data_IF_979336636088
#
_entry.id   IF_979336636088
#
_cell.length_a   1.000
_cell.length_b   1.000
_cell.length_c   1.000
_cell.angle_alpha   90.00
_cell.angle_beta   90.00
_cell.angle_gamma   90.00
#
_symmetry.space_group_name_H-M   'P 1'
#
loop_
_entity.id
_entity.type
_entity.pdbx_description
1 polymer ?
#
# COMPACT_ATOMS: atom_id res chain seq x y z
N UNK A 1 -37.52 -44.08 -17.72
CA UNK A 1 -36.65 -43.45 -17.98
C UNK A 1 -36.62 -42.53 -17.94
N UNK A 2 -35.63 -42.14 -16.46
CA UNK A 2 -34.97 -40.66 -16.27
C UNK A 2 -34.05 -40.28 -17.05
N UNK A 3 -34.33 -39.08 -17.98
CA UNK A 3 -33.40 -38.35 -18.76
C UNK A 3 -32.52 -37.55 -17.48
N UNK A 4 -31.14 -38.51 -17.60
CA UNK A 4 -30.43 -37.28 -16.89
C UNK A 4 -29.43 -36.54 -18.08
N UNK A 5 -30.54 -35.29 -17.75
CA UNK A 5 -30.19 -34.07 -18.59
C UNK A 5 -29.15 -33.24 -17.66
N UNK A 6 -27.83 -33.91 -18.01
CA UNK A 6 -26.89 -33.08 -17.23
C UNK A 6 -26.64 -31.98 -17.93
N UNK A 7 -27.09 -30.75 -17.26
CA UNK A 7 -26.97 -29.26 -18.09
C UNK A 7 -25.26 -29.49 -18.66
N UNK A 8 -24.99 -29.13 -19.89
CA UNK A 8 -23.71 -28.98 -20.15
C UNK A 8 -23.52 -27.43 -20.09
N UNK A 9 -22.63 -26.80 -19.23
CA UNK A 9 -22.17 -25.61 -19.52
C UNK A 9 -21.81 -25.22 -20.62
N UNK A 10 -22.55 -23.65 -21.02
CA UNK A 10 -22.19 -23.72 -22.48
C UNK A 10 -20.62 -23.65 -22.70
N UNK A 11 -19.75 -23.65 -24.14
CA UNK A 11 -18.28 -23.28 -24.20
C UNK A 11 -18.74 -21.83 -24.01
N UNK A 12 -18.73 -20.70 -23.79
CA UNK A 12 -19.31 -19.81 -23.34
C UNK A 12 -18.44 -19.79 -21.80
N UNK A 13 -19.42 -19.91 -21.10
CA UNK A 13 -19.42 -20.42 -19.84
C UNK A 13 -18.17 -21.32 -19.35
N UNK A 14 -17.74 -22.13 -19.84
CA UNK A 14 -16.83 -22.89 -20.04
C UNK A 14 -15.29 -22.19 -20.20
N UNK A 15 -15.56 -21.04 -20.92
CA UNK A 15 -14.27 -20.19 -21.16
C UNK A 15 -14.00 -19.00 -20.50
N UNK A 16 -15.73 -19.41 -20.30
CA UNK A 16 -15.06 -17.44 -18.81
C UNK A 16 -14.77 -17.90 -17.48
N UNK A 17 -15.05 -19.14 -17.02
CA UNK A 17 -14.23 -19.86 -15.74
C UNK A 17 -12.84 -20.00 -16.05
N UNK A 18 -12.47 -20.51 -16.98
CA UNK A 18 -10.99 -20.62 -17.38
C UNK A 18 -10.38 -19.12 -17.36
N UNK A 19 -11.00 -17.86 -18.00
CA UNK A 19 -10.85 -16.81 -17.67
C UNK A 19 -10.88 -16.32 -16.09
N UNK A 20 -12.03 -16.76 -15.86
CA UNK A 20 -11.59 -16.27 -13.87
C UNK A 20 -10.51 -16.86 -13.31
N UNK A 21 -10.52 -18.19 -13.54
CA UNK A 21 -9.23 -19.08 -12.98
C UNK A 21 -7.88 -17.60 -13.61
N UNK A 22 -7.51 -17.90 -14.22
CA UNK A 22 -6.53 -16.66 -14.88
C UNK A 22 -6.02 -15.60 -14.20
N UNK A 23 -7.07 -15.08 -14.18
CA UNK A 23 -7.21 -13.34 -13.59
C UNK A 23 -7.39 -13.65 -12.11
N UNK A 24 -7.90 -14.61 -11.41
CA UNK A 24 -7.83 -14.33 -10.00
C UNK A 24 -5.99 -14.74 -9.85
N UNK A 25 -5.46 -15.77 -10.42
CA UNK A 25 -4.32 -15.70 -10.34
C UNK A 25 -3.35 -14.58 -10.42
N UNK A 26 -3.85 -13.50 -11.65
CA UNK A 26 -2.94 -12.45 -12.00
C UNK A 26 -3.03 -11.69 -11.11
N UNK A 27 -4.34 -11.22 -10.76
CA UNK A 27 -4.89 -10.38 -9.75
C UNK A 27 -4.10 -10.97 -8.44
N UNK A 28 -3.98 -11.77 -8.01
CA UNK A 28 -3.22 -12.08 -6.57
C UNK A 28 -1.97 -11.66 -6.80
N UNK A 29 -1.72 -12.33 -7.64
CA UNK A 29 0.22 -11.43 -7.67
C UNK A 29 0.66 -10.23 -8.03
N UNK A 30 -0.29 -9.44 -8.56
CA UNK A 30 -0.13 -7.91 -8.60
C UNK A 30 -0.69 -7.54 -6.85
N UNK A 31 -1.77 -7.83 -6.38
CA UNK A 31 -1.53 -7.57 -5.16
C UNK A 31 -0.22 -7.82 -4.24
N UNK A 32 -0.33 -9.21 -4.15
CA UNK A 32 1.36 -9.57 -3.52
C UNK A 32 2.57 -8.10 -4.16
N UNK A 33 2.71 -8.45 -5.24
CA UNK A 33 3.92 -6.97 -5.48
C UNK A 33 3.46 -5.51 -4.77
N UNK A 34 2.34 -5.29 -4.68
CA UNK A 34 2.20 -3.77 -4.26
C UNK A 34 2.68 -3.87 -3.04
N UNK A 35 2.18 -4.85 -2.11
CA UNK A 35 2.31 -5.00 -0.73
C UNK A 35 3.81 -4.90 -0.74
N UNK A 36 4.49 -6.27 -1.33
CA UNK A 36 5.92 -6.02 -1.07
C UNK A 36 6.54 -4.48 -1.42
N UNK A 37 5.79 -4.10 -2.16
CA UNK A 37 6.60 -2.68 -2.49
C UNK A 37 6.13 -1.94 -1.11
N UNK A 38 5.03 -1.92 -0.56
CA UNK A 38 4.34 -0.81 0.70
C UNK A 38 5.57 -1.23 1.82
N UNK A 39 5.81 -3.18 2.03
CA UNK A 39 6.66 -3.10 2.91
C UNK A 39 8.45 -2.88 2.98
N UNK A 40 8.84 -2.78 1.40
CA UNK A 40 10.01 -2.26 1.38
C UNK A 40 10.42 -0.67 1.21
N UNK A 41 8.99 0.39 1.22
CA UNK A 41 8.99 1.37 1.64
C UNK A 41 9.47 1.59 2.92
N UNK A 42 8.40 0.80 3.96
CA UNK A 42 8.45 1.35 5.13
C UNK A 42 9.90 0.49 5.77
N UNK A 43 10.31 -0.21 5.18
CA UNK A 43 11.87 -0.76 6.12
C UNK A 43 12.75 0.61 5.65
N UNK A 44 12.83 0.64 4.46
CA UNK A 44 13.44 2.17 4.20
C UNK A 44 13.24 3.62 5.44
N UNK A 45 12.09 3.52 5.64
CA UNK A 45 11.61 4.63 6.45
C UNK A 45 11.96 3.95 7.96
N UNK A 46 11.74 3.36 8.33
CA UNK A 46 11.95 2.26 9.39
C UNK A 46 13.86 2.43 9.76
N UNK A 47 14.36 2.20 8.51
CA UNK A 47 15.53 2.13 8.92
C UNK A 47 16.15 4.00 9.18
N UNK A 48 15.24 5.00 9.00
CA UNK A 48 15.75 6.31 9.65
C UNK A 48 15.44 6.13 11.10
N UNK A 49 14.61 5.34 11.68
CA UNK A 49 14.31 5.93 13.08
C UNK A 49 15.40 6.13 13.80
N UNK A 50 16.75 5.55 13.28
CA UNK A 50 17.84 5.73 14.76
C UNK A 50 18.24 7.35 14.18
N UNK A 51 18.79 7.81 13.31
CA UNK A 51 18.91 9.02 12.57
C UNK A 51 18.43 10.02 13.35
N UNK A 52 16.88 9.83 13.17
CA UNK A 52 16.15 10.54 13.96
C UNK A 52 16.05 10.46 15.63
N UNK A 53 16.41 9.74 16.29
CA UNK A 53 16.58 9.34 17.38
C UNK A 53 17.45 10.04 18.37
N UNK A 54 19.23 9.89 17.15
CA UNK A 54 19.95 10.32 17.50
C UNK A 54 19.96 12.08 17.17
N UNK A 55 19.01 12.41 16.53
CA UNK A 55 18.69 14.26 16.41
C UNK A 55 17.82 15.20 17.35
N UNK A 56 17.37 14.18 17.80
CA UNK A 56 16.20 14.36 19.06
C UNK A 56 17.16 14.77 20.30
N UNK A 57 17.73 13.58 20.47
CA UNK A 57 18.94 13.81 21.57
C UNK A 57 20.04 15.11 21.33
N UNK A 58 20.27 15.23 19.94
CA UNK A 58 21.04 16.84 19.81
C UNK A 58 20.51 17.29 19.76
N UNK A 59 19.11 17.80 19.67
CA UNK A 59 18.57 18.94 19.90
C UNK A 59 17.90 19.28 21.33
N UNK A 60 17.85 18.12 22.07
CA UNK A 60 17.88 18.53 23.37
C UNK A 60 19.05 19.14 24.48
N UNK A 61 20.37 18.36 23.61
CA UNK A 61 21.77 19.43 23.67
C UNK A 61 21.25 21.11 23.49
N UNK A 62 21.33 21.16 22.08
CA UNK A 62 21.25 22.83 21.46
C UNK A 62 20.09 23.33 22.54
N UNK A 63 18.65 22.47 23.18
CA UNK A 63 18.38 23.80 24.13
C UNK A 63 18.83 23.86 25.62
N UNK A 64 20.07 23.48 25.54
CA UNK A 64 20.89 23.63 27.16
C UNK A 64 22.21 24.44 27.20
N UNK A 65 22.28 24.67 25.49
CA UNK A 65 23.83 25.64 25.34
C UNK A 65 23.03 26.84 25.16
N UNK A 66 23.95 27.88 25.64
CA UNK A 66 24.00 29.43 25.57
C UNK A 66 24.01 29.41 24.19
N UNK A 67 23.92 30.64 23.50
CA UNK A 67 23.52 31.04 22.32
C UNK A 67 23.13 29.99 20.86
N UNK A 68 22.75 28.97 21.29
CA UNK A 68 22.40 28.07 20.34
C UNK A 68 20.85 28.07 19.90
N UNK A 69 19.96 29.10 20.45
CA UNK A 69 18.43 29.24 20.47
C UNK A 69 17.91 29.11 18.61
N UNK A 70 18.71 29.86 18.08
CA UNK A 70 18.28 29.38 16.30
C UNK A 70 18.21 28.16 15.42
N UNK A 71 19.11 27.28 16.53
CA UNK A 71 19.17 25.57 15.78
C UNK A 71 19.14 25.02 16.69
N UNK A 72 18.40 25.09 17.67
CA UNK A 72 17.37 24.23 18.68
C UNK A 72 15.99 24.68 17.87
N UNK A 73 15.60 25.98 17.84
CA UNK A 73 14.45 25.96 16.89
C UNK A 73 14.10 25.25 15.48
N UNK A 74 15.17 25.28 14.61
CA UNK A 74 15.14 24.79 13.40
C UNK A 74 15.48 23.01 13.30
N UNK A 75 15.97 22.62 14.60
CA UNK A 75 16.23 21.03 15.22
C UNK A 75 15.03 20.80 15.44
N UNK A 76 13.72 21.18 16.30
CA UNK A 76 12.56 20.54 16.65
C UNK A 76 11.84 21.09 15.50
N UNK A 77 11.80 21.78 14.63
CA UNK A 77 10.98 21.78 13.51
C UNK A 77 11.27 20.65 12.12
N UNK A 78 12.31 20.07 12.47
CA UNK A 78 12.81 19.15 11.88
C UNK A 78 12.49 17.45 12.37
N UNK A 79 12.38 18.10 13.53
CA UNK A 79 12.28 16.53 14.52
C UNK A 79 10.58 16.73 14.09
N UNK A 80 9.73 17.50 14.61
CA UNK A 80 8.39 17.53 14.43
C UNK A 80 8.24 17.47 13.31
N UNK A 81 8.17 17.89 11.89
CA UNK A 81 8.29 17.28 10.49
C UNK A 81 8.55 16.12 10.26
N UNK A 82 9.21 15.23 10.79
CA UNK A 82 9.79 13.84 10.70
C UNK A 82 8.97 13.28 11.65
N UNK A 83 8.50 13.50 12.80
CA UNK A 83 7.31 12.81 13.22
C UNK A 83 5.90 12.94 12.69
N UNK A 84 5.59 13.84 12.15
CA UNK A 84 4.35 14.19 10.76
C UNK A 84 4.43 12.91 10.15
N UNK A 85 5.69 12.80 9.61
CA UNK A 85 6.18 12.19 8.02
C UNK A 85 5.63 10.72 8.64
N UNK A 86 6.53 10.34 9.69
CA UNK A 86 6.49 8.98 9.87
C UNK A 86 4.94 8.30 10.44
N UNK A 87 3.98 9.61 11.12
CA UNK A 87 2.85 8.76 11.54
C UNK A 87 1.64 8.68 9.77
N UNK A 88 1.95 9.48 8.92
CA UNK A 88 1.53 9.34 7.61
C UNK A 88 1.95 8.53 6.76
N UNK A 89 2.90 7.73 7.29
CA UNK A 89 3.77 6.45 6.54
C UNK A 89 2.88 5.13 6.74
N UNK A 90 3.13 5.38 8.10
CA UNK A 90 2.42 4.56 9.11
C UNK A 90 1.14 3.79 8.74
N UNK A 91 0.20 5.60 8.87
CA UNK A 91 -1.70 5.29 8.40
C UNK A 91 -1.72 5.10 6.82
N UNK A 92 -0.50 5.34 6.24
CA UNK A 92 -0.96 4.66 4.66
C UNK A 92 -0.96 3.54 4.51
N UNK A 93 0.47 2.96 5.09
CA UNK A 93 0.90 1.63 4.95
C UNK A 93 -0.62 0.71 5.90
N UNK A 94 -0.78 1.14 6.96
CA UNK A 94 -2.15 0.69 7.36
C UNK A 94 -3.26 0.47 6.59
N UNK A 95 -3.51 1.48 5.91
CA UNK A 95 -4.88 1.59 4.77
C UNK A 95 -4.28 0.43 3.37
N UNK A 96 -3.26 0.84 3.20
CA UNK A 96 -3.03 -0.63 1.83
C UNK A 96 -3.13 -2.40 2.75
N UNK A 97 -2.56 -1.86 3.52
CA UNK A 97 -2.75 -3.62 4.35
C UNK A 97 -4.68 -3.99 4.62
N UNK A 98 -5.00 -3.20 4.92
CA UNK A 98 -6.51 -3.44 5.14
C UNK A 98 -7.02 -3.55 3.83
N UNK A 99 -6.99 -2.68 2.75
CA UNK A 99 -7.47 -2.62 2.06
C UNK A 99 -7.79 -3.97 1.26
N UNK A 100 -6.07 -4.58 1.24
CA UNK A 100 -5.13 -5.84 0.25
C UNK A 100 -6.01 -6.76 0.72
N UNK A 101 -6.15 -7.07 2.62
CA UNK A 101 -7.31 -8.31 2.93
C UNK A 101 -8.94 -7.96 2.60
N UNK A 102 -9.24 -7.16 2.62
CA UNK A 102 -10.65 -6.71 2.90
C UNK A 102 -11.28 -7.50 1.39
N UNK A 103 -9.83 -6.31 0.28
CA UNK A 103 -10.34 -7.13 -1.18
C UNK A 103 -9.76 -8.35 -1.48
N UNK A 104 -8.52 -8.67 -1.24
CA UNK A 104 -8.50 -10.28 -1.43
C UNK A 104 -9.82 -11.09 -0.79
N UNK A 105 -10.54 -10.44 0.27
CA UNK A 105 -11.74 -11.95 0.44
C UNK A 105 -13.01 -11.36 -0.39
N UNK A 106 -13.17 -10.43 -0.80
CA UNK A 106 -14.09 -9.96 -1.93
C UNK A 106 -13.94 -10.36 -3.20
N UNK A 107 -12.92 -10.59 -3.51
CA UNK A 107 -12.44 -10.90 -5.11
C UNK A 107 -12.68 -13.01 -4.99
N UNK A 108 -12.05 -13.40 -3.80
CA UNK A 108 -12.04 -14.70 -3.77
C UNK A 108 -13.62 -15.33 -3.59
N UNK A 109 -14.47 -14.38 -2.87
CA UNK A 109 -16.21 -14.51 -2.73
C UNK A 109 -16.37 -14.80 -3.80
N UNK A 110 -16.31 -13.26 -4.54
CA UNK A 110 -16.95 -13.29 -5.56
C UNK A 110 -16.72 -13.85 -7.39
N UNK A 111 -15.71 -14.40 -7.08
CA UNK A 111 -14.98 -15.05 -8.16
C UNK A 111 -15.82 -16.63 -7.66
N UNK A 112 -16.19 -17.09 -6.74
CA UNK A 112 -16.61 -18.43 -5.45
C UNK A 112 -17.90 -18.32 -6.21
N UNK A 113 -18.99 -17.30 -5.93
CA UNK A 113 -20.15 -16.99 -6.04
C UNK A 113 -20.54 -16.81 -7.62
N UNK A 114 -19.30 -16.94 -8.50
CA UNK A 114 -19.54 -16.50 -9.89
C UNK A 114 -19.51 -18.08 -10.82
N UNK A 115 -18.17 -18.61 -10.08
CA UNK A 115 -18.09 -20.14 -10.51
C UNK A 115 -19.06 -21.09 -10.45
N UNK A 116 -20.23 -21.11 -8.59
CA UNK A 116 -21.11 -21.47 -7.88
C UNK A 116 -22.28 -21.08 -9.18
N UNK A 117 -22.42 -19.94 -9.41
CA UNK A 117 -23.35 -19.64 -10.19
C UNK A 117 -23.71 -20.33 -11.60
N UNK A 118 -22.60 -20.47 -12.10
CA UNK A 118 -22.38 -20.80 -14.09
C UNK A 118 -22.24 -22.33 -13.39
N UNK A 119 -22.50 -23.16 -12.25
CA UNK A 119 -22.29 -24.98 -12.33
C UNK A 119 -23.88 -25.19 -12.42
N UNK A 120 -24.73 -24.01 -12.35
CA UNK A 120 -26.31 -24.69 -11.81
C UNK A 120 -27.36 -24.06 -13.03
N UNK A 121 -26.42 -23.01 -13.74
CA UNK A 121 -26.84 -22.06 -14.33
C UNK A 121 -28.04 -22.83 -15.78
N UNK A 122 -28.90 -22.13 -16.16
CA UNK A 122 -29.79 -22.98 -16.88
C UNK A 122 -30.27 -22.01 -17.74
N UNK A 123 -29.94 -20.73 -17.96
CA UNK A 123 -30.41 -19.41 -18.51
C UNK A 123 -29.74 -19.30 -19.85
N UNK A 124 -29.51 -17.74 -20.19
CA UNK A 124 -28.90 -17.55 -21.49
C UNK A 124 -27.27 -16.61 -20.84
N UNK A 125 -26.22 -17.25 -21.03
CA UNK A 125 -24.98 -16.95 -20.92
C UNK A 125 -24.78 -15.42 -20.67
N UNK A 126 -25.37 -14.63 -21.50
CA UNK A 126 -25.75 -12.81 -20.82
C UNK A 126 -25.42 -12.39 -19.70
N UNK A 127 -26.57 -12.86 -19.10
CA UNK A 127 -26.73 -13.02 -17.38
C UNK A 127 -24.91 -12.87 -16.84
N UNK A 128 -24.59 -14.28 -16.90
CA UNK A 128 -23.67 -15.11 -16.06
C UNK A 128 -22.61 -14.02 -16.49
N UNK A 129 -21.82 -13.46 -17.86
CA UNK A 129 -21.13 -12.73 -18.77
C UNK A 129 -21.27 -11.61 -18.12
N UNK A 130 -22.40 -10.95 -17.80
CA UNK A 130 -22.39 -9.36 -17.63
C UNK A 130 -21.83 -9.30 -15.86
N UNK A 131 -22.14 -10.34 -14.70
CA UNK A 131 -21.68 -10.50 -13.48
C UNK A 131 -20.27 -10.70 -13.23
N UNK A 132 -19.45 -11.45 -14.82
CA UNK A 132 -18.08 -11.48 -14.49
C UNK A 132 -17.82 -10.69 -15.22
N UNK A 133 -18.08 -9.40 -15.95
CA UNK A 133 -17.63 -8.20 -16.16
C UNK A 133 -17.35 -7.06 -15.08
N UNK A 134 -18.77 -7.23 -14.17
CA UNK A 134 -18.36 -6.45 -13.17
C UNK A 134 -17.35 -6.74 -11.80
N UNK A 135 -17.27 -8.15 -11.48
CA UNK A 135 -16.36 -8.32 -10.81
C UNK A 135 -14.84 -8.31 -11.25
N UNK A 136 -14.97 -8.08 -12.66
CA UNK A 136 -13.46 -8.16 -13.00
C UNK A 136 -13.22 -6.33 -13.39
N UNK A 137 -14.27 -5.59 -13.40
CA UNK A 137 -14.09 -3.99 -13.13
C UNK A 137 -13.34 -3.49 -11.70
N UNK A 138 -14.40 -4.19 -10.57
CA UNK A 138 -14.27 -3.90 -9.54
C UNK A 138 -12.76 -4.58 -9.02
N UNK A 139 -11.79 -5.02 -9.75
CA UNK A 139 -10.26 -4.84 -9.23
C UNK A 139 -9.52 -3.78 -10.15
N UNK A 140 -9.95 -3.77 -11.20
CA UNK A 140 -8.99 -2.56 -12.38
C UNK A 140 -9.32 -1.41 -11.67
N UNK A 141 -10.36 -0.97 -10.70
CA UNK A 141 -10.57 -0.31 -9.61
C UNK A 141 -9.97 0.02 -8.44
N UNK A 142 -9.89 -1.03 -8.02
CA UNK A 142 -8.71 -1.40 -6.80
C UNK A 142 -7.62 -1.17 -7.21
N UNK A 143 -6.82 -1.69 -8.06
CA UNK A 143 -5.61 -1.95 -8.37
C UNK A 143 -4.92 -0.54 -8.60
N UNK A 144 -6.03 0.56 -9.40
CA UNK A 144 -5.60 2.26 -9.67
C UNK A 144 -5.45 2.85 -8.11
N UNK A 145 -6.64 2.22 -7.45
CA UNK A 145 -6.64 2.92 -5.54
C UNK A 145 -4.86 2.21 -4.68
N UNK A 146 -4.64 0.79 -5.22
CA UNK A 146 -3.86 0.45 -4.44
C UNK A 146 -2.30 1.47 -4.75
N UNK A 147 -2.42 1.42 -6.62
CA UNK A 147 -1.24 2.33 -7.31
C UNK A 147 -0.68 3.80 -6.96
N UNK A 148 -2.06 4.06 -6.40
CA UNK A 148 -2.14 6.05 -6.25
C UNK A 148 -1.68 5.82 -4.74
N UNK A 149 -2.21 4.80 -3.67
CA UNK A 149 -1.13 4.99 -2.30
C UNK A 149 0.10 4.62 -2.73
N UNK A 150 0.61 3.90 -2.75
CA UNK A 150 1.90 3.44 -3.43
C UNK A 150 2.47 4.73 -3.80
N UNK A 151 1.98 5.23 -4.63
CA UNK A 151 2.56 6.91 -5.08
C UNK A 151 2.80 7.42 -3.67
N UNK A 152 1.80 7.98 -3.14
CA UNK A 152 1.79 8.72 -2.17
C UNK A 152 2.92 8.10 -0.93
N UNK A 153 2.95 6.82 -0.64
CA UNK A 153 4.31 6.37 0.27
C UNK A 153 5.56 6.91 -0.26
N UNK A 154 5.95 6.68 -1.36
CA UNK A 154 6.62 7.15 -2.11
C UNK A 154 7.01 8.06 -1.58
N UNK A 155 5.89 9.31 -2.27
CA UNK A 155 6.37 11.27 -2.03
C UNK A 155 6.24 11.34 -0.62
N UNK A 156 5.91 10.69 -0.09
CA UNK A 156 6.23 10.92 1.38
C UNK A 156 7.67 10.40 1.87
N UNK A 157 7.94 9.31 1.67
CA UNK A 157 9.41 8.80 1.53
C UNK A 157 10.14 9.90 1.02
N UNK A 158 10.47 9.89 0.11
CA UNK A 158 10.93 11.29 -0.62
C UNK A 158 11.34 12.58 0.22
N UNK A 159 9.89 12.91 0.50
CA UNK A 159 10.11 14.10 1.67
C UNK A 159 11.07 14.24 2.83
N UNK A 160 10.43 12.64 3.38
CA UNK A 160 11.39 12.23 4.58
C UNK A 160 12.99 12.13 4.41
N UNK A 161 13.14 11.16 3.30
CA UNK A 161 14.64 11.66 2.83
C UNK A 161 15.03 13.58 2.83
N UNK A 162 14.33 14.38 2.35
CA UNK A 162 14.69 15.30 2.10
C UNK A 162 14.71 16.03 3.37
N UNK A 163 13.73 15.69 4.58
CA UNK A 163 14.21 16.45 5.91
C UNK A 163 15.51 15.80 6.77
N UNK A 164 15.20 14.23 6.50
CA UNK A 164 16.92 13.74 6.76
C UNK A 164 18.18 14.50 6.63
N UNK A 165 18.08 14.64 5.47
CA UNK A 165 19.22 15.73 4.56
C UNK A 165 19.76 17.07 5.60
N UNK A 166 18.33 17.71 5.27
CA UNK A 166 18.18 19.07 6.12
C UNK A 166 19.47 18.25 7.76
N UNK A 167 18.60 17.79 8.27
CA UNK A 167 18.93 17.02 9.06
C UNK A 167 20.11 16.83 9.83
N UNK A 168 20.87 16.44 8.58
CA UNK A 168 22.16 15.94 8.60
C UNK A 168 23.35 17.37 8.24
N UNK A 169 22.64 18.12 7.41
CA UNK A 169 23.48 19.50 7.17
C UNK A 169 23.27 20.39 8.04
N UNK A 170 22.40 20.54 9.03
CA UNK A 170 22.33 21.06 10.25
C UNK A 170 23.49 20.86 11.58
N UNK A 171 23.38 19.43 11.65
CA UNK A 171 24.42 18.42 12.72
C UNK A 171 25.71 18.99 11.94
N UNK A 172 26.48 18.69 10.79
CA UNK A 172 27.42 18.99 9.96
C UNK A 172 27.77 20.80 10.05
N UNK A 173 26.83 21.57 9.92
CA UNK A 173 26.85 22.87 10.55
C UNK A 173 27.46 23.20 11.55
N UNK A 174 26.63 22.19 12.91
CA UNK A 174 26.83 22.44 14.22
C UNK A 174 28.17 22.00 14.91
N UNK A 175 29.02 20.89 14.17
CA UNK A 175 30.19 20.66 13.99
C UNK A 175 31.15 21.26 13.86
N UNK A 176 30.78 22.28 12.81
CA UNK A 176 31.87 22.98 12.38
C UNK A 176 32.01 24.15 13.17
N UNK A 177 31.13 24.52 13.97
CA UNK A 177 30.91 25.89 14.75
C UNK A 177 31.41 25.22 16.08
N UNK A 178 31.87 24.48 16.66
CA UNK A 178 32.00 23.88 17.52
C UNK A 178 30.94 23.43 18.86
N UNK A 179 29.79 23.91 18.58
CA UNK A 179 28.46 23.63 19.14
C UNK A 179 28.30 22.53 19.23
N UNK A 180 28.62 20.86 19.06
CA UNK A 180 28.77 20.26 19.07
C UNK A 180 29.49 19.25 19.02
#
# INVERSE_FOLDING_TARGET
MCCTNTLRISSSLHKAALAVSKITERNSRIQQCQLDQALDIRQVADSFDQTVDEFEVLTMHLGCATATESYFYQAQQHVHSVRLMQNHLRNTLASITDADIKFGQEMRSSYAQFLSHISCYAGDDTQALASLSTITGTFDEFNLQQHQRLTTMRDQLDSYTLVLRKIAALKHGLEEQGLI
#
